data_IF_586107351073
#
_entry.id   IF_586107351073
#
_cell.length_a   1.000
_cell.length_b   1.000
_cell.length_c   1.000
_cell.angle_alpha   90.00
_cell.angle_beta   90.00
_cell.angle_gamma   90.00
#
_symmetry.space_group_name_H-M   'P 1'
#
loop_
_entity.id
_entity.type
_entity.pdbx_description
1 polymer ?
#
# COMPACT_ATOMS: atom_id res chain seq x y z
N UNK A 1 -27.78 65.21 26.42
CA UNK A 1 -27.45 66.16 26.88
C UNK A 1 -26.69 66.41 27.64
N UNK A 2 -25.44 66.19 27.74
CA UNK A 2 -24.15 66.96 28.66
C UNK A 2 -24.15 67.37 30.03
N UNK A 3 -22.82 67.34 30.67
CA UNK A 3 -21.63 66.74 30.96
C UNK A 3 -21.38 66.79 32.13
N UNK A 4 -20.16 65.84 32.25
CA UNK A 4 -19.17 66.14 33.57
C UNK A 4 -19.38 66.96 34.33
N UNK A 5 -18.63 66.41 35.83
CA UNK A 5 -17.73 67.52 36.56
C UNK A 5 -16.57 66.19 37.38
N UNK A 6 -15.39 66.32 37.33
CA UNK A 6 -14.33 65.87 37.75
C UNK A 6 -14.05 66.82 39.22
N UNK A 7 -13.59 66.08 40.10
CA UNK A 7 -12.39 66.37 41.15
C UNK A 7 -12.39 66.42 42.54
N UNK A 8 -11.39 65.99 43.32
CA UNK A 8 -11.16 66.14 44.56
C UNK A 8 -10.32 64.84 44.95
N UNK A 9 -8.90 64.48 44.91
CA UNK A 9 -7.95 63.78 45.29
C UNK A 9 -7.20 64.49 47.30
N UNK A 10 -7.38 63.33 47.95
CA UNK A 10 -6.20 63.81 48.86
C UNK A 10 -6.10 63.41 50.26
N UNK A 11 -5.10 61.92 50.19
CA UNK A 11 -4.15 61.61 51.53
C UNK A 11 -4.48 61.22 52.40
N UNK A 12 -4.27 59.97 52.86
CA UNK A 12 -3.78 59.69 54.06
C UNK A 12 -4.36 58.97 55.38
N UNK A 13 -3.96 57.93 56.10
CA UNK A 13 -2.89 57.18 56.11
C UNK A 13 -3.43 56.14 57.32
N UNK A 14 -3.38 55.04 57.32
CA UNK A 14 -2.29 53.36 58.18
C UNK A 14 -3.58 53.49 59.15
N UNK A 15 -3.61 52.21 59.82
CA UNK A 15 -2.66 50.70 59.49
C UNK A 15 -2.76 49.97 60.93
N UNK A 16 -3.87 49.23 61.02
CA UNK A 16 -3.86 47.91 61.76
C UNK A 16 -4.78 46.63 61.59
N UNK A 17 -4.63 45.12 62.25
CA UNK A 17 -5.51 44.47 62.28
C UNK A 17 -5.12 43.38 61.33
N UNK A 18 -4.68 42.21 61.77
CA UNK A 18 -5.39 40.84 61.66
C UNK A 18 -4.84 39.88 60.55
N UNK A 19 -3.76 38.69 60.80
CA UNK A 19 -4.22 37.99 60.72
C UNK A 19 -4.85 37.12 60.09
N UNK A 20 -4.96 36.55 59.39
CA UNK A 20 -5.97 35.47 58.43
C UNK A 20 -5.00 34.25 57.80
N UNK A 21 -5.40 33.24 58.10
CA UNK A 21 -4.87 31.99 57.54
C UNK A 21 -5.09 31.74 56.13
N UNK A 22 -3.62 31.63 55.69
CA UNK A 22 -3.31 30.89 53.90
C UNK A 22 -4.18 29.77 53.64
N UNK A 23 -5.39 29.40 53.25
CA UNK A 23 -5.48 27.83 52.75
C UNK A 23 -4.84 28.22 51.64
N UNK A 24 -3.55 26.83 51.15
CA UNK A 24 -3.20 26.43 50.18
C UNK A 24 -4.10 26.01 49.24
N UNK A 25 -3.71 25.42 48.24
CA UNK A 25 -4.61 25.26 46.94
C UNK A 25 -4.63 23.44 47.18
N UNK A 26 -5.30 22.71 46.69
CA UNK A 26 -6.09 21.80 46.77
C UNK A 26 -4.78 20.83 46.09
N UNK A 27 -4.51 19.43 46.57
CA UNK A 27 -3.45 18.76 46.19
C UNK A 27 -4.33 17.89 44.86
N UNK A 28 -4.36 18.18 43.57
CA UNK A 28 -4.80 17.44 43.00
C UNK A 28 -3.64 15.75 43.00
N UNK A 29 -4.57 15.26 43.48
CA UNK A 29 -3.57 13.54 43.67
C UNK A 29 -3.41 13.29 41.79
N UNK A 30 -1.85 13.02 42.17
CA UNK A 30 -1.47 12.15 41.69
C UNK A 30 -2.11 10.89 40.62
N UNK A 31 -3.33 10.80 39.91
CA UNK A 31 -3.75 10.18 38.59
C UNK A 31 -3.15 10.83 37.40
N UNK A 32 -2.75 12.14 37.22
CA UNK A 32 -2.43 12.60 36.06
C UNK A 32 -0.90 12.57 35.76
N UNK A 33 -0.44 12.19 36.76
CA UNK A 33 1.51 11.62 36.48
C UNK A 33 2.11 10.50 35.84
N UNK A 34 0.55 9.59 35.48
CA UNK A 34 0.78 8.38 34.82
C UNK A 34 1.01 8.69 33.49
N UNK A 35 0.82 9.80 33.30
CA UNK A 35 0.95 10.49 31.69
C UNK A 35 2.41 10.72 30.94
N UNK A 36 3.57 10.50 31.93
CA UNK A 36 4.64 11.27 31.82
C UNK A 36 5.55 10.20 30.96
N UNK A 37 5.54 10.99 29.41
CA UNK A 37 6.61 9.83 28.35
C UNK A 37 5.80 8.77 27.96
N UNK A 38 4.69 8.64 26.74
CA UNK A 38 4.41 7.75 25.68
C UNK A 38 5.45 8.94 24.76
N UNK A 39 6.17 7.87 24.07
CA UNK A 39 7.24 8.85 23.26
C UNK A 39 6.13 9.47 22.14
N UNK A 40 6.41 9.96 21.03
CA UNK A 40 6.13 10.41 20.06
C UNK A 40 5.68 9.60 19.39
N UNK A 41 6.20 8.44 19.00
CA UNK A 41 5.88 7.43 18.34
C UNK A 41 4.04 6.29 18.64
N UNK A 42 4.36 6.58 20.32
CA UNK A 42 3.58 5.40 20.82
C UNK A 42 2.03 7.07 21.30
N UNK A 43 2.54 8.21 20.88
CA UNK A 43 0.94 9.36 20.92
C UNK A 43 0.65 9.09 19.91
N UNK A 44 1.39 8.85 18.35
CA UNK A 44 0.56 8.83 17.10
C UNK A 44 -0.02 6.73 16.97
N UNK A 45 0.27 6.40 17.60
CA UNK A 45 -0.39 5.36 17.50
C UNK A 45 -1.57 5.42 18.23
N UNK A 46 -1.48 5.69 19.19
CA UNK A 46 -2.93 5.95 20.36
C UNK A 46 -4.06 6.74 19.46
N UNK A 47 -3.47 8.07 18.46
CA UNK A 47 -4.07 8.50 18.00
C UNK A 47 -4.92 7.74 16.60
N UNK A 48 -3.89 6.91 15.76
CA UNK A 48 -4.40 6.47 14.91
C UNK A 48 -4.86 5.17 15.11
N UNK A 49 -4.74 4.76 16.82
CA UNK A 49 -6.10 3.73 17.18
C UNK A 49 -7.17 4.35 17.28
N UNK A 50 -7.81 5.74 17.71
CA UNK A 50 -8.91 6.28 17.93
C UNK A 50 -9.56 6.33 17.03
N UNK A 51 -8.71 7.07 15.94
CA UNK A 51 -9.19 7.09 14.41
C UNK A 51 -9.85 6.17 13.73
N UNK A 52 -9.20 4.80 13.78
CA UNK A 52 -9.47 3.13 13.47
C UNK A 52 -11.32 3.29 13.86
N UNK A 53 -11.12 3.47 15.70
CA UNK A 53 -12.59 2.88 16.16
C UNK A 53 -13.64 3.78 15.83
N UNK A 54 -13.33 5.38 15.60
CA UNK A 54 -14.19 6.29 15.12
C UNK A 54 -14.63 6.16 13.89
N UNK A 55 -14.05 5.38 12.72
CA UNK A 55 -14.59 5.37 11.54
C UNK A 55 -15.21 3.78 11.59
N UNK A 56 -15.10 3.19 13.07
CA UNK A 56 -15.66 1.46 13.02
C UNK A 56 -14.81 0.54 12.06
N UNK A 57 -13.87 1.07 12.14
CA UNK A 57 -12.67 0.06 11.80
C UNK A 57 -11.91 -0.78 12.70
N UNK A 58 -11.52 -1.93 12.96
CA UNK A 58 -11.01 -2.98 13.85
C UNK A 58 -9.53 -2.46 14.06
N UNK A 59 -9.15 -1.96 14.87
CA UNK A 59 -7.59 -2.14 15.54
C UNK A 59 -6.88 -3.11 15.57
N UNK A 60 -7.45 -4.11 15.67
CA UNK A 60 -6.72 -5.53 16.21
C UNK A 60 -7.44 -6.91 15.74
N UNK A 61 -7.55 -7.80 15.37
CA UNK A 61 -7.78 -9.37 14.94
C UNK A 61 -8.68 -9.49 16.07
N UNK A 62 -9.48 -10.76 15.86
CA UNK A 62 -10.02 -11.44 17.17
C UNK A 62 -9.67 -12.08 17.69
N UNK A 63 -9.75 -12.95 18.43
CA UNK A 63 -9.25 -14.01 19.29
C UNK A 63 -9.28 -15.30 17.84
N UNK A 64 -10.69 -15.43 17.50
CA UNK A 64 -10.77 -16.34 16.60
C UNK A 64 -9.78 -16.19 14.49
N UNK A 65 -9.91 -15.22 14.52
CA UNK A 65 -8.71 -14.27 13.33
C UNK A 65 -7.77 -14.82 13.42
N UNK A 66 -7.43 -14.40 14.72
CA UNK A 66 -5.39 -14.71 15.38
C UNK A 66 -5.16 -16.59 15.19
N UNK A 67 -6.37 -16.97 15.91
CA UNK A 67 -6.50 -18.62 15.75
C UNK A 67 -6.28 -19.36 14.73
N UNK A 68 -7.04 -18.91 13.81
CA UNK A 68 -7.34 -19.13 12.67
C UNK A 68 -5.57 -19.21 11.67
N UNK A 69 -5.24 -17.58 11.57
CA UNK A 69 -4.19 -17.84 11.10
C UNK A 69 -2.79 -18.22 12.06
N UNK A 70 -2.54 -19.00 12.74
CA UNK A 70 -1.92 -19.66 13.38
C UNK A 70 -2.09 -21.10 13.05
N UNK A 71 -3.28 -21.73 12.45
CA UNK A 71 -3.62 -22.78 12.18
C UNK A 71 -3.22 -23.19 10.17
N UNK A 72 -3.03 -21.88 9.59
CA UNK A 72 -2.72 -22.21 8.42
C UNK A 72 -1.82 -22.99 8.15
N UNK A 73 -0.69 -23.36 7.18
CA UNK A 73 -0.16 -24.28 6.83
C UNK A 73 0.30 -23.98 5.47
N UNK A 74 0.02 -23.07 5.23
CA UNK A 74 0.39 -22.47 3.91
C UNK A 74 -0.62 -22.82 2.70
N UNK A 75 -0.72 -22.29 1.38
CA UNK A 75 -1.86 -22.89 0.17
C UNK A 75 -1.20 -24.17 -0.12
N UNK A 76 -2.19 -24.82 0.22
CA UNK A 76 -2.68 -26.04 0.00
C UNK A 76 -2.65 -26.43 -1.35
N UNK A 77 -1.52 -26.49 -2.07
CA UNK A 77 -1.55 -26.87 -3.35
C UNK A 77 -1.69 -28.66 -3.37
N UNK A 78 -3.67 -28.46 -3.66
CA UNK A 78 -3.93 -29.90 -3.10
C UNK A 78 -4.18 -30.47 -4.80
N UNK A 79 -2.62 -30.61 -5.21
CA UNK A 79 -2.63 -31.69 -6.33
C UNK A 79 -3.06 -31.36 -8.13
N UNK A 80 -4.00 -30.04 -7.53
CA UNK A 80 -4.80 -29.58 -8.71
C UNK A 80 -3.98 -29.57 -9.88
N UNK A 81 -3.79 -30.97 -10.78
CA UNK A 81 -3.37 -30.94 -11.98
C UNK A 81 -3.63 -30.28 -13.32
N UNK A 82 -5.06 -29.48 -12.99
CA UNK A 82 -5.37 -28.45 -13.93
C UNK A 82 -5.03 -26.71 -13.46
N UNK A 83 -4.03 -26.52 -12.86
CA UNK A 83 -3.28 -25.28 -12.67
C UNK A 83 -2.57 -25.10 -13.72
N UNK A 84 -2.03 -24.00 -13.96
CA UNK A 84 -0.93 -23.86 -14.92
C UNK A 84 0.41 -23.92 -14.37
N UNK A 85 1.54 -24.50 -14.70
CA UNK A 85 2.71 -24.41 -13.97
C UNK A 85 3.82 -23.04 -15.12
N UNK A 86 4.04 -22.29 -14.08
CA UNK A 86 4.87 -21.26 -14.99
C UNK A 86 6.11 -20.80 -13.81
N UNK A 87 6.00 -21.95 -13.22
CA UNK A 87 7.37 -21.58 -12.15
C UNK A 87 8.51 -21.33 -12.86
N UNK A 88 9.15 -21.81 -14.10
CA UNK A 88 9.89 -21.68 -15.09
C UNK A 88 10.04 -20.31 -16.02
N UNK A 89 9.05 -19.36 -15.69
CA UNK A 89 9.22 -17.90 -15.95
C UNK A 89 10.36 -17.05 -15.38
N UNK A 90 10.63 -16.30 -15.93
CA UNK A 90 11.84 -15.32 -15.40
C UNK A 90 10.90 -14.00 -14.61
N UNK A 91 9.92 -14.53 -13.50
CA UNK A 91 9.18 -13.87 -12.51
C UNK A 91 9.86 -13.30 -11.89
N UNK A 92 9.66 -11.69 -11.70
CA UNK A 92 10.16 -11.05 -10.76
C UNK A 92 9.39 -10.07 -9.99
N UNK A 93 9.50 -9.61 -8.73
CA UNK A 93 8.75 -8.54 -7.85
C UNK A 93 9.98 -6.96 -7.75
N UNK A 94 9.13 -6.29 -8.31
CA UNK A 94 9.41 -4.81 -7.91
C UNK A 94 8.92 -3.73 -6.54
N UNK A 95 9.34 -3.64 -5.43
CA UNK A 95 8.29 -2.78 -4.54
C UNK A 95 9.74 -1.88 -3.65
N UNK A 96 8.88 -1.48 -2.64
CA UNK A 96 9.78 -0.38 -1.73
C UNK A 96 11.10 -1.78 -1.27
N UNK A 97 12.24 -1.22 -0.84
CA UNK A 97 13.26 -2.52 -0.13
C UNK A 97 13.13 -2.63 1.19
N UNK A 98 11.95 -2.32 1.74
CA UNK A 98 11.51 -2.97 2.99
C UNK A 98 10.28 -3.52 2.77
N UNK A 99 9.51 -3.62 1.60
CA UNK A 99 8.51 -4.40 1.94
C UNK A 99 8.54 -6.21 2.34
N UNK A 100 7.73 -6.84 2.40
CA UNK A 100 7.65 -8.30 2.98
C UNK A 100 6.23 -8.94 2.38
N UNK A 101 5.31 -8.31 2.00
CA UNK A 101 4.06 -8.59 1.46
C UNK A 101 4.47 -8.00 -0.22
N UNK A 102 4.91 -9.13 -0.96
CA UNK A 102 4.80 -8.76 -1.98
C UNK A 102 3.89 -9.06 -2.64
N UNK A 103 2.90 -8.42 -3.54
CA UNK A 103 1.67 -9.23 -3.83
C UNK A 103 1.80 -9.63 -5.16
N UNK A 104 2.59 -9.07 -6.26
CA UNK A 104 2.86 -9.65 -7.50
C UNK A 104 4.00 -9.69 -8.21
N UNK A 105 3.46 -10.56 -9.18
CA UNK A 105 5.48 -10.63 -10.19
C UNK A 105 5.01 -10.47 -11.06
N UNK A 106 6.11 -9.85 -12.38
CA UNK A 106 5.38 -9.46 -13.70
C UNK A 106 6.68 -10.10 -14.47
N UNK A 107 6.37 -10.40 -16.05
CA UNK A 107 7.25 -10.75 -16.33
C UNK A 107 6.66 -10.59 -17.94
N UNK A 108 7.92 -10.25 -18.88
CA UNK A 108 7.29 -10.72 -20.71
C UNK A 108 7.97 -11.78 -21.53
N UNK A 109 7.31 -12.39 -22.19
CA UNK A 109 7.41 -12.95 -23.34
C UNK A 109 7.15 -12.64 -24.62
N UNK A 110 7.92 -13.11 -25.40
CA UNK A 110 7.37 -13.38 -26.71
C UNK A 110 5.89 -14.15 -27.01
N UNK A 111 5.08 -13.08 -27.80
CA UNK A 111 3.45 -13.87 -27.97
C UNK A 111 3.91 -14.58 -29.22
N UNK A 112 2.72 -15.10 -30.02
CA UNK A 112 2.43 -15.68 -31.16
C UNK A 112 2.28 -14.48 -32.72
N UNK A 113 3.16 -14.45 -33.47
CA UNK A 113 3.09 -13.57 -34.54
C UNK A 113 3.88 -11.89 -34.31
N UNK A 114 4.73 -12.41 -33.10
CA UNK A 114 5.75 -11.38 -32.90
C UNK A 114 5.43 -10.33 -31.61
N UNK A 115 3.88 -10.17 -31.59
CA UNK A 115 3.20 -9.70 -30.22
C UNK A 115 3.67 -9.77 -29.31
N UNK A 116 4.07 -8.92 -28.53
CA UNK A 116 5.15 -9.14 -27.03
C UNK A 116 4.12 -9.36 -26.13
N UNK A 117 3.78 -10.15 -24.87
CA UNK A 117 3.07 -10.09 -23.70
C UNK A 117 3.49 -10.19 -22.61
N UNK A 118 2.44 -9.19 -21.93
CA UNK A 118 3.11 -9.07 -20.30
C UNK A 118 2.15 -9.55 -19.81
N UNK A 119 2.76 -10.30 -18.67
CA UNK A 119 2.01 -11.35 -17.65
C UNK A 119 2.12 -10.86 -16.19
N UNK A 120 0.95 -10.08 -15.41
CA UNK A 120 0.90 -10.00 -13.92
C UNK A 120 0.44 -11.30 -13.47
N UNK A 121 1.60 -11.95 -12.10
CA UNK A 121 1.03 -13.05 -11.20
C UNK A 121 0.84 -12.29 -10.05
N UNK A 122 -0.50 -12.38 -9.65
CA UNK A 122 -1.22 -11.48 -8.23
C UNK A 122 -1.23 -12.35 -7.40
N UNK A 123 -1.34 -12.16 -6.11
CA UNK A 123 -0.92 -13.06 -5.22
C UNK A 123 -2.25 -13.82 -4.78
N UNK A 124 -2.66 -14.73 -5.24
CA UNK A 124 -3.86 -15.62 -4.69
C UNK A 124 -4.27 -15.55 -3.25
N UNK A 125 -4.69 -14.99 -2.65
CA UNK A 125 -5.34 -14.72 -0.91
C UNK A 125 -6.58 -15.21 -0.60
N UNK A 126 -7.37 -15.37 -1.91
CA UNK A 126 -8.36 -16.18 -1.46
C UNK A 126 -8.28 -17.75 -1.59
N UNK A 127 -7.21 -18.19 -1.72
CA UNK A 127 -7.00 -19.52 -1.60
C UNK A 127 -6.67 -19.63 0.14
N UNK A 128 -5.95 -18.74 0.98
CA UNK A 128 -5.39 -19.08 2.23
C UNK A 128 -6.86 -17.84 3.02
N UNK A 129 -7.60 -17.02 2.30
CA UNK A 129 -8.66 -16.67 3.29
C UNK A 129 -10.18 -16.75 2.75
N UNK A 130 -10.52 -17.87 3.38
CA UNK A 130 -11.90 -18.39 2.73
C UNK A 130 -12.85 -17.63 3.66
N UNK A 131 -13.79 -17.40 2.32
CA UNK A 131 -15.53 -16.58 2.39
C UNK A 131 -16.09 -17.00 3.81
N UNK A 132 -16.53 -16.20 4.47
CA UNK A 132 -16.91 -16.31 5.47
C UNK A 132 -16.29 -16.84 7.07
N UNK A 133 -14.92 -17.13 7.08
CA UNK A 133 -14.11 -17.47 7.76
C UNK A 133 -14.20 -15.88 8.94
N UNK A 134 -13.23 -15.93 10.07
CA UNK A 134 -12.27 -15.18 10.65
C UNK A 134 -11.90 -14.23 10.48
N UNK A 135 -10.86 -14.42 9.87
CA UNK A 135 -9.91 -13.76 8.56
C UNK A 135 -10.92 -12.92 7.46
N UNK A 136 -11.77 -13.75 6.95
CA UNK A 136 -12.85 -12.81 5.93
C UNK A 136 -13.66 -11.94 6.27
N UNK A 137 -14.06 -11.96 8.21
CA UNK A 137 -15.06 -11.25 9.00
C UNK A 137 -14.14 -9.81 9.05
N UNK A 138 -13.05 -9.94 9.01
CA UNK A 138 -12.41 -8.74 9.44
C UNK A 138 -11.72 -7.96 8.77
N UNK A 139 -10.92 -8.43 7.17
CA UNK A 139 -11.10 -8.21 6.65
C UNK A 139 -12.28 -7.67 5.74
N UNK A 140 -13.25 -8.19 5.61
CA UNK A 140 -14.61 -7.30 5.06
C UNK A 140 -14.63 -5.93 6.10
N UNK A 141 -14.59 -5.99 7.15
CA UNK A 141 -14.87 -4.46 8.18
C UNK A 141 -13.75 -3.60 7.71
N UNK A 142 -12.45 -3.94 8.33
CA UNK A 142 -11.46 -2.84 7.30
C UNK A 142 -11.44 -2.72 6.11
N UNK A 143 -12.28 -3.32 4.99
CA UNK A 143 -11.93 -3.24 3.77
C UNK A 143 -10.43 -3.34 3.16
N UNK A 144 -9.26 -2.15 3.78
CA UNK A 144 -8.12 -2.23 3.23
C UNK A 144 -7.18 -2.31 4.36
N UNK A 145 -5.58 -2.17 4.26
CA UNK A 145 -5.04 -2.03 5.64
C UNK A 145 -5.11 -0.91 5.18
N UNK A 146 -4.57 -0.27 6.65
CA UNK A 146 -4.63 1.43 6.83
C UNK A 146 -3.06 1.83 7.32
N UNK A 147 -2.36 2.31 6.77
CA UNK A 147 -1.12 3.13 6.52
C UNK A 147 -1.39 4.25 7.47
N UNK A 148 -0.57 4.44 8.43
CA UNK A 148 -0.59 6.07 9.45
C UNK A 148 1.03 6.14 9.92
N UNK A 149 1.26 6.93 9.85
CA UNK A 149 2.92 7.68 10.14
C UNK A 149 3.29 6.84 11.24
N UNK A 150 2.68 6.20 12.35
CA UNK A 150 3.62 5.61 13.47
C UNK A 150 3.13 3.84 13.31
N UNK A 151 2.17 3.35 12.42
CA UNK A 151 1.77 1.88 12.51
C UNK A 151 0.63 1.44 11.47
N UNK A 152 1.24 0.55 10.88
CA UNK A 152 0.11 0.17 9.75
C UNK A 152 -0.32 -0.78 10.78
N UNK A 153 -1.92 -0.78 10.04
CA UNK A 153 -2.88 -1.68 10.44
C UNK A 153 -3.55 -2.56 9.63
N UNK A 154 -3.01 -3.78 9.28
CA UNK A 154 -2.67 -4.45 8.29
C UNK A 154 -4.45 -4.99 8.20
N UNK A 155 -5.44 -5.28 6.67
CA UNK A 155 -5.72 -6.45 6.39
C UNK A 155 -5.96 -7.49 6.93
N UNK A 156 -4.95 -8.16 7.06
CA UNK A 156 -5.04 -9.33 7.32
C UNK A 156 -3.28 -9.73 8.06
N UNK A 157 -3.53 -10.64 8.91
CA UNK A 157 -2.23 -10.73 9.80
C UNK A 157 -0.61 -10.83 9.10
N UNK A 158 -0.12 -10.37 9.90
CA UNK A 158 1.52 -10.24 8.89
C UNK A 158 1.98 -11.58 8.48
N UNK A 159 1.63 -12.84 9.49
CA UNK A 159 1.97 -14.30 8.92
C UNK A 159 1.22 -14.57 7.44
N UNK A 160 -0.03 -14.09 7.26
CA UNK A 160 -0.47 -14.55 5.35
C UNK A 160 0.03 -13.46 4.83
N UNK A 161 0.27 -12.31 5.03
CA UNK A 161 0.31 -10.79 3.76
C UNK A 161 1.82 -11.23 3.82
N UNK A 162 2.76 -11.60 4.60
CA UNK A 162 4.62 -11.57 4.56
C UNK A 162 4.97 -12.90 4.78
N UNK A 163 4.06 -13.98 4.51
CA UNK A 163 4.92 -15.84 4.64
C UNK A 163 4.03 -16.20 3.31
N UNK A 164 2.78 -16.30 3.61
CA UNK A 164 1.99 -17.52 3.31
C UNK A 164 1.59 -17.22 1.98
N UNK A 165 0.69 -16.06 1.85
CA UNK A 165 0.36 -15.65 0.20
C UNK A 165 1.83 -14.56 -0.42
N UNK A 166 2.51 -14.00 0.47
CA UNK A 166 3.30 -13.21 -0.28
C UNK A 166 4.40 -13.98 -1.08
N UNK A 167 4.36 -13.63 -2.51
CA UNK A 167 5.17 -14.00 -3.42
C UNK A 167 6.43 -13.75 -3.37
N UNK A 168 7.22 -14.13 -2.11
CA UNK A 168 8.61 -14.33 -1.74
C UNK A 168 9.48 -14.85 -2.63
N UNK A 169 11.04 -14.19 -2.90
CA UNK A 169 11.88 -14.66 -3.76
C UNK A 169 12.35 -16.00 -3.78
N UNK A 170 12.71 -16.98 -4.28
CA UNK A 170 12.40 -18.31 -4.54
C UNK A 170 11.38 -19.25 -4.23
N UNK A 171 10.27 -18.56 -3.51
CA UNK A 171 8.82 -18.88 -3.15
C UNK A 171 8.25 -19.73 -3.90
N UNK A 172 7.69 -21.25 -4.19
CA UNK A 172 6.47 -21.75 -5.13
C UNK A 172 5.50 -21.38 -4.43
N UNK A 173 4.52 -20.42 -5.16
CA UNK A 173 2.65 -19.85 -4.88
C UNK A 173 1.77 -20.27 -5.83
N UNK A 174 0.61 -19.95 -5.20
CA UNK A 174 -0.40 -20.17 -6.22
C UNK A 174 -0.77 -18.58 -6.70
N UNK A 175 -0.81 -17.96 -7.73
CA UNK A 175 -1.27 -16.81 -8.17
C UNK A 175 -2.47 -16.39 -9.17
N UNK A 176 -3.62 -15.76 -8.92
CA UNK A 176 -3.79 -15.07 -10.47
C UNK A 176 -3.22 -14.04 -11.53
N UNK A 177 -3.17 -14.99 -12.88
CA UNK A 177 -2.50 -14.44 -13.73
C UNK A 177 -3.06 -13.25 -14.81
N UNK A 178 -2.57 -12.28 -15.08
CA UNK A 178 -3.33 -11.85 -16.03
C UNK A 178 -2.48 -11.88 -17.33
N UNK A 179 -2.83 -12.36 -18.05
CA UNK A 179 -1.79 -12.37 -19.43
C UNK A 179 -2.08 -11.65 -20.73
N UNK A 180 -1.22 -10.86 -20.75
CA UNK A 180 -1.63 -9.62 -21.93
C UNK A 180 -1.03 -9.49 -23.05
N UNK A 181 -1.69 -9.14 -24.51
CA UNK A 181 -1.34 -8.79 -25.14
C UNK A 181 -1.04 -7.59 -25.53
N UNK A 182 0.08 -6.74 -25.63
CA UNK A 182 1.05 -5.63 -25.74
C UNK A 182 1.15 -5.19 -27.16
N UNK A 183 0.82 -4.37 -27.90
CA UNK A 183 0.94 -4.14 -29.24
C UNK A 183 2.67 -3.27 -28.67
N UNK A 184 3.21 -3.08 -29.79
CA UNK A 184 4.50 -2.11 -29.35
C UNK A 184 4.23 -0.79 -29.35
N UNK A 185 2.97 -0.34 -29.70
CA UNK A 185 2.56 0.79 -29.42
C UNK A 185 1.91 0.73 -28.14
N UNK A 186 1.86 0.16 -27.39
CA UNK A 186 1.29 0.19 -25.74
C UNK A 186 0.12 -0.06 -25.54
N UNK A 187 -0.74 -0.71 -26.75
CA UNK A 187 -2.22 -0.88 -27.12
C UNK A 187 -2.27 -2.10 -26.60
N UNK A 188 -3.48 -2.34 -25.56
CA UNK A 188 -3.58 -3.76 -24.78
C UNK A 188 -4.73 -4.65 -25.69
N UNK A 189 -4.39 -5.39 -26.69
CA UNK A 189 -5.45 -6.28 -27.71
C UNK A 189 -6.31 -6.92 -27.23
N UNK A 190 -5.48 -7.58 -26.02
CA UNK A 190 -7.07 -8.38 -25.10
C UNK A 190 -5.66 -9.38 -24.19
N UNK A 191 -6.62 -10.34 -23.19
CA UNK A 191 -6.04 -10.95 -22.40
C UNK A 191 -6.69 -12.21 -21.70
N UNK A 192 -6.04 -12.81 -21.03
CA UNK A 192 -6.84 -13.96 -20.39
C UNK A 192 -6.45 -13.60 -18.84
N UNK A 193 -7.37 -14.36 -17.92
CA UNK A 193 -7.29 -14.45 -16.58
C UNK A 193 -7.23 -15.88 -15.85
N UNK A 194 -6.55 -16.37 -15.78
CA UNK A 194 -6.32 -17.84 -14.70
C UNK A 194 -5.48 -17.88 -13.69
N UNK A 195 -5.79 -18.77 -12.69
CA UNK A 195 -5.15 -19.29 -11.57
C UNK A 195 -3.52 -20.31 -12.16
N UNK A 196 -2.74 -20.13 -11.67
CA UNK A 196 -1.59 -20.22 -12.06
C UNK A 196 -0.21 -21.00 -10.97
N UNK A 197 0.47 -21.72 -10.61
CA UNK A 197 1.85 -21.93 -10.10
C UNK A 197 2.66 -21.09 -10.60
N UNK A 198 3.58 -19.96 -10.10
CA UNK A 198 4.67 -19.41 -9.98
C UNK A 198 5.91 -19.28 -9.11
N UNK A 199 6.98 -18.96 -9.46
CA UNK A 199 8.00 -18.85 -8.67
C UNK A 199 9.12 -17.62 -8.83
N UNK A 200 9.04 -16.81 -7.70
CA UNK A 200 9.47 -15.23 -8.24
C UNK A 200 11.05 -15.36 -7.86
N UNK A 201 11.89 -15.43 -9.08
CA UNK A 201 13.20 -15.29 -9.32
C UNK A 201 14.43 -14.38 -8.70
N UNK A 202 13.46 -13.00 -8.35
CA UNK A 202 13.84 -12.65 -7.99
C UNK A 202 13.17 -10.99 -7.30
N UNK A 203 13.38 -11.04 -6.12
CA UNK A 203 12.71 -9.88 -5.40
C UNK A 203 13.85 -8.56 -5.64
N UNK A 204 13.07 -7.56 -6.30
CA UNK A 204 13.81 -6.29 -6.58
C UNK A 204 13.38 -5.65 -5.81
N UNK A 205 14.11 -3.96 -5.43
CA UNK A 205 14.04 -2.70 -5.30
C UNK A 205 13.67 -1.80 -6.50
N UNK A 206 12.45 -0.76 -6.05
CA UNK A 206 12.14 0.08 -7.29
C UNK A 206 13.59 1.01 -7.42
N UNK A 207 14.02 1.55 -6.44
CA UNK A 207 15.02 2.49 -6.49
C UNK A 207 16.34 2.04 -7.34
N UNK A 208 16.44 0.85 -6.68
CA UNK A 208 17.88 0.06 -7.72
C UNK A 208 17.25 -0.19 -8.99
N UNK A 209 16.34 -0.82 -9.49
CA UNK A 209 16.08 -1.13 -10.61
C UNK A 209 15.99 0.12 -11.55
N UNK A 210 15.26 1.21 -10.96
CA UNK A 210 15.23 2.76 -11.88
C UNK A 210 16.79 3.19 -11.61
N UNK A 211 17.62 2.96 -11.19
CA UNK A 211 19.31 3.82 -11.14
C UNK A 211 20.09 3.02 -12.07
N UNK A 212 19.65 1.03 -12.42
CA UNK A 212 19.88 0.83 -13.50
C UNK A 212 19.44 0.65 -14.92
N UNK A 213 18.01 1.11 -14.96
CA UNK A 213 17.22 1.51 -16.14
C UNK A 213 17.77 2.80 -16.68
N UNK A 214 18.09 3.70 -15.89
CA UNK A 214 18.66 4.92 -16.17
C UNK A 214 20.32 4.95 -15.91
N UNK A 215 20.98 3.93 -16.83
CA UNK A 215 22.06 4.06 -16.70
C UNK A 215 23.21 4.65 -15.38
N UNK A 216 22.63 4.91 -14.22
CA UNK A 216 23.27 5.66 -13.14
C UNK A 216 23.84 4.74 -11.85
N UNK A 217 23.60 3.36 -11.80
CA UNK A 217 23.73 2.17 -11.30
C UNK A 217 24.27 0.97 -11.87
N UNK A 218 24.80 0.02 -11.05
CA UNK A 218 24.57 -1.41 -11.57
C UNK A 218 23.29 -2.41 -11.98
N UNK A 219 23.08 -3.35 -12.79
CA UNK A 219 21.91 -4.18 -12.45
C UNK A 219 22.34 -4.96 -10.72
N UNK A 220 20.52 -4.94 -10.26
CA UNK A 220 20.35 -5.46 -8.87
C UNK A 220 20.96 -6.54 -8.98
N UNK A 221 21.96 -7.35 -7.60
CA UNK A 221 22.49 -8.66 -7.72
C UNK A 221 21.34 -9.46 -7.74
N UNK A 222 20.48 -9.31 -7.10
CA UNK A 222 19.11 -10.63 -7.75
C UNK A 222 18.97 -10.75 -8.92
N UNK A 223 18.93 -9.88 -9.41
CA UNK A 223 18.75 -9.57 -11.09
C UNK A 223 19.72 -10.15 -11.90
N UNK A 224 20.79 -10.17 -11.59
CA UNK A 224 22.02 -10.47 -11.82
C UNK A 224 22.36 -11.90 -11.61
N UNK A 225 21.48 -12.34 -11.18
CA UNK A 225 22.40 -14.12 -10.73
C UNK A 225 20.96 -14.90 -11.54
N UNK A 226 20.02 -13.98 -12.22
CA UNK A 226 18.97 -14.75 -13.13
C UNK A 226 19.30 -14.21 -14.60
N UNK A 227 20.13 -15.71 -15.18
CA UNK A 227 20.09 -15.41 -16.61
C UNK A 227 18.86 -14.79 -17.35
N UNK A 228 19.16 -14.12 -18.16
CA UNK A 228 17.91 -13.50 -19.08
C UNK A 228 17.27 -12.29 -18.39
N UNK A 229 16.95 -11.93 -17.04
CA UNK A 229 15.92 -11.59 -16.50
C UNK A 229 16.35 -9.77 -16.77
N UNK A 230 17.49 -9.02 -16.85
CA UNK A 230 18.31 -7.82 -17.34
C UNK A 230 17.55 -7.85 -18.98
N UNK A 231 17.67 -8.43 -19.63
CA UNK A 231 17.07 -8.68 -21.14
C UNK A 231 15.39 -8.40 -20.69
N UNK A 232 14.84 -9.11 -20.18
CA UNK A 232 13.43 -9.13 -19.28
C UNK A 232 13.26 -7.76 -18.93
N UNK A 233 13.82 -7.33 -17.67
CA UNK A 233 13.53 -6.34 -17.48
C UNK A 233 13.28 -4.75 -18.30
N UNK A 234 14.80 -5.07 -19.45
CA UNK A 234 14.62 -4.15 -19.95
C UNK A 234 13.46 -3.92 -21.51
N UNK A 235 12.67 -5.27 -21.61
CA UNK A 235 11.60 -5.10 -22.52
C UNK A 235 10.57 -4.92 -21.90
N UNK A 236 10.33 -5.15 -20.41
CA UNK A 236 9.80 -4.67 -19.41
C UNK A 236 9.06 -3.08 -19.44
N UNK A 237 10.52 -2.68 -18.95
CA UNK A 237 10.37 -1.16 -19.67
C UNK A 237 9.94 -0.32 -20.40
N UNK A 238 10.32 -1.00 -21.96
CA UNK A 238 10.38 -0.86 -23.16
C UNK A 238 8.53 -0.85 -22.98
N UNK A 239 8.34 -2.11 -22.88
CA UNK A 239 6.16 -1.83 -22.89
C UNK A 239 5.48 -1.55 -22.02
N UNK A 240 6.01 -0.74 -20.70
CA UNK A 240 5.34 0.12 -20.02
C UNK A 240 5.56 1.55 -20.17
N UNK A 241 6.81 2.09 -20.48
CA UNK A 241 6.35 3.62 -21.17
C UNK A 241 5.79 3.59 -22.65
N UNK A 242 5.66 2.55 -23.48
CA UNK A 242 4.73 2.70 -24.32
C UNK A 242 3.46 2.22 -23.86
N UNK A 243 3.02 2.01 -23.32
CA UNK A 243 1.82 1.68 -22.18
C UNK A 243 1.11 3.19 -21.61
N UNK A 244 2.13 3.79 -21.00
CA UNK A 244 2.61 5.11 -20.58
C UNK A 244 2.17 5.99 -21.18
N UNK A 245 2.91 5.99 -22.46
CA UNK A 245 2.86 7.58 -23.45
C UNK A 245 1.64 7.07 -23.99
N UNK A 246 0.45 5.61 -24.55
CA UNK A 246 -0.65 5.39 -24.72
C UNK A 246 -1.68 5.79 -24.37
N UNK A 247 -1.76 5.55 -22.94
CA UNK A 247 -2.91 6.46 -22.18
C UNK A 247 -3.01 7.45 -21.65
N UNK A 248 -1.82 7.95 -21.99
CA UNK A 248 -2.14 9.59 -22.32
C UNK A 248 -2.77 10.39 -23.24
N UNK A 249 -2.11 9.34 -24.27
CA UNK A 249 -2.74 9.54 -25.50
C UNK A 249 -4.31 9.69 -25.42
N UNK A 250 -4.82 8.77 -24.83
CA UNK A 250 -6.47 8.66 -24.37
C UNK A 250 -6.68 9.61 -23.66
N UNK A 251 -5.97 10.47 -23.18
CA UNK A 251 -6.40 11.64 -21.91
C UNK A 251 -6.06 11.13 -20.41
N UNK A 252 -5.42 10.27 -20.17
CA UNK A 252 -5.45 10.23 -18.91
C UNK A 252 -4.73 11.15 -18.12
N UNK A 253 -4.86 11.93 -17.33
CA UNK A 253 -4.33 12.90 -16.71
C UNK A 253 -3.36 12.30 -15.29
N UNK A 254 -1.81 13.04 -15.18
CA UNK A 254 -0.83 12.64 -14.40
C UNK A 254 -1.24 13.79 -13.52
N UNK A 255 -1.91 13.31 -12.32
CA UNK A 255 -2.08 14.36 -11.02
C UNK A 255 -0.95 13.94 -10.36
N UNK A 256 0.29 14.60 -9.86
CA UNK A 256 0.83 13.81 -8.56
C UNK A 256 0.78 14.57 -7.51
N UNK A 257 -0.11 13.93 -6.59
CA UNK A 257 0.04 14.58 -5.09
C UNK A 257 1.36 14.20 -4.50
N UNK A 258 1.71 15.37 -3.74
CA UNK A 258 3.15 14.98 -2.57
C UNK A 258 3.06 14.17 -1.69
N UNK A 259 2.81 12.71 -1.51
CA UNK A 259 2.83 11.96 -0.62
C UNK A 259 4.37 12.28 0.72
N UNK A 260 3.98 11.97 1.62
CA UNK A 260 5.17 12.25 3.04
C UNK A 260 4.92 11.04 3.55
N UNK A 261 6.31 10.34 3.36
CA UNK A 261 7.09 8.95 4.10
C UNK A 261 7.14 10.00 5.91
N UNK A 262 6.93 9.40 6.31
CA UNK A 262 6.97 9.53 7.93
C UNK A 262 8.68 9.03 8.37
N UNK A 263 9.43 9.70 8.76
CA UNK A 263 10.98 8.25 9.09
C UNK A 263 10.75 8.44 10.51
N UNK A 264 11.84 7.57 11.39
CA UNK A 264 11.51 7.90 12.88
C UNK A 264 13.42 7.74 13.17
N UNK A 265 13.87 8.28 14.21
CA UNK A 265 14.88 7.84 14.85
C UNK A 265 14.58 7.16 16.26
N UNK A 266 14.64 6.36 16.88
CA UNK A 266 13.51 5.10 17.26
C UNK A 266 12.40 5.72 17.36
N UNK A 267 11.79 6.31 18.78
CA UNK A 267 10.61 6.93 18.57
C UNK A 267 10.47 8.06 18.35
N UNK A 268 10.88 8.82 17.89
CA UNK A 268 11.11 10.18 17.41
C UNK A 268 10.73 10.69 16.08
N UNK A 269 9.96 11.45 15.40
CA UNK A 269 9.40 11.99 14.39
C UNK A 269 10.76 12.35 13.99
N UNK A 270 11.88 12.08 12.90
CA UNK A 270 13.32 12.84 12.71
C UNK A 270 12.84 13.27 11.20
N UNK A 271 12.07 13.37 10.37
CA UNK A 271 11.85 13.72 9.42
C UNK A 271 10.88 13.13 8.30
N UNK A 272 10.30 13.65 7.56
CA UNK A 272 9.37 13.81 6.44
C UNK A 272 9.84 13.79 4.84
N UNK A 273 10.25 12.70 4.55
CA UNK A 273 10.48 12.11 3.11
C UNK A 273 9.37 12.27 1.67
N UNK A 274 9.25 12.94 0.57
CA UNK A 274 8.68 12.72 -0.55
C UNK A 274 8.82 11.06 -0.82
N UNK A 275 7.76 10.86 -0.93
CA UNK A 275 7.78 9.24 -1.98
C UNK A 275 8.24 10.36 -3.48
N UNK A 276 9.60 9.95 -4.05
CA UNK A 276 9.61 10.11 -5.58
C UNK A 276 9.10 9.01 -6.44
N UNK A 277 8.57 9.72 -7.77
CA UNK A 277 8.36 8.70 -8.59
C UNK A 277 9.40 8.11 -9.48
N UNK A 278 9.48 7.02 -9.47
CA UNK A 278 10.36 6.69 -10.63
C UNK A 278 10.48 5.76 -11.68
N UNK A 279 11.23 5.68 -12.52
CA UNK A 279 10.91 4.61 -13.97
C UNK A 279 10.39 3.32 -13.26
N UNK A 280 11.27 2.84 -12.65
CA UNK A 280 10.62 1.55 -11.96
C UNK A 280 9.10 1.39 -11.40
N UNK A 281 8.73 2.54 -10.45
CA UNK A 281 7.32 2.79 -10.28
C UNK A 281 6.23 2.56 -11.12
N UNK A 282 6.65 3.47 -12.14
CA UNK A 282 5.83 3.79 -13.84
C UNK A 282 5.95 2.53 -14.23
N UNK A 283 6.88 1.41 -14.42
CA UNK A 283 6.81 0.89 -15.26
C UNK A 283 5.90 -0.64 -14.84
N UNK A 284 5.79 -0.57 -13.52
CA UNK A 284 4.64 -1.32 -12.37
C UNK A 284 3.27 -1.09 -12.80
N UNK A 285 3.36 0.62 -12.37
CA UNK A 285 2.26 1.17 -12.20
C UNK A 285 1.46 1.17 -13.56
N UNK A 286 1.61 0.94 -14.75
CA UNK A 286 0.93 1.09 -16.29
C UNK A 286 0.87 -0.28 -16.32
N UNK A 287 1.62 -1.70 -16.00
CA UNK A 287 1.13 -2.73 -15.65
C UNK A 287 0.17 -3.08 -15.00
N UNK A 288 0.00 -2.73 -13.74
CA UNK A 288 -1.24 -2.81 -13.03
C UNK A 288 -2.78 -1.94 -13.45
N UNK A 289 -2.45 -1.08 -14.15
CA UNK A 289 -3.59 -0.50 -14.41
C UNK A 289 -3.99 -1.20 -15.82
N UNK A 290 -3.18 -1.70 -16.67
CA UNK A 290 -3.90 -2.64 -17.63
C UNK A 290 -4.22 -4.02 -17.39
N UNK A 291 -3.75 -4.70 -16.17
CA UNK A 291 -4.27 -5.66 -15.77
C UNK A 291 -5.65 -5.30 -14.94
N UNK A 292 -5.47 -4.74 -14.39
CA UNK A 292 -6.84 -4.02 -13.64
C UNK A 292 -8.10 -4.13 -14.74
N UNK A 293 -7.63 -3.19 -15.96
CA UNK A 293 -8.38 -3.02 -17.65
C UNK A 293 -8.94 -4.82 -17.99
N UNK A 294 -7.89 -5.51 -17.95
CA UNK A 294 -8.17 -7.16 -18.63
C UNK A 294 -9.13 -7.57 -17.68
N UNK A 295 -8.76 -7.62 -15.94
CA UNK A 295 -9.67 -8.39 -15.27
C UNK A 295 -11.40 -7.75 -15.40
N UNK A 296 -11.33 -6.37 -15.44
CA UNK A 296 -12.79 -5.97 -15.27
C UNK A 296 -13.33 -6.33 -16.39
N UNK A 297 -12.57 -6.60 -17.82
CA UNK A 297 -13.51 -6.46 -19.05
C UNK A 297 -13.56 -8.36 -18.87
N UNK A 298 -12.62 -9.17 -18.19
CA UNK A 298 -12.99 -10.64 -18.01
C UNK A 298 -14.07 -11.07 -17.53
N UNK A 299 -14.44 -10.15 -16.04
CA UNK A 299 -15.67 -10.63 -15.84
C UNK A 299 -16.68 -9.75 -16.45
N UNK A 300 -16.84 -8.78 -16.86
CA UNK A 300 -18.09 -8.51 -17.30
C UNK A 300 -18.29 -9.20 -18.86
N UNK A 301 -17.32 -9.71 -19.53
CA UNK A 301 -17.91 -10.58 -20.92
C UNK A 301 -18.50 -12.36 -19.77
N UNK A 302 -18.03 -12.32 -18.33
CA UNK A 302 -18.84 -14.07 -18.28
C UNK A 302 -19.86 -13.66 -17.14
N UNK A 303 -20.34 -12.22 -17.43
CA UNK A 303 -22.17 -11.54 -16.58
C UNK A 303 -21.61 -11.91 -15.39
N UNK A 304 -20.54 -11.84 -14.42
CA UNK A 304 -20.59 -12.09 -12.92
C UNK A 304 -20.73 -10.77 -12.42
N UNK A 305 -21.70 -10.41 -11.05
CA UNK A 305 -21.13 -9.60 -10.74
C UNK A 305 -19.98 -8.83 -9.56
N UNK A 306 -19.62 -7.75 -9.78
CA UNK A 306 -18.03 -7.49 -9.66
C UNK A 306 -17.84 -5.85 -8.77
N UNK A 307 -17.34 -5.78 -7.97
CA UNK A 307 -16.94 -4.51 -7.61
C UNK A 307 -16.05 -3.57 -8.50
N UNK A 308 -16.14 -2.45 -8.80
CA UNK A 308 -16.08 -1.69 -10.28
C UNK A 308 -15.22 0.02 -9.47
N UNK A 309 -13.93 -0.09 -9.67
CA UNK A 309 -12.88 1.24 -9.17
C UNK A 309 -14.09 2.17 -10.60
N UNK A 310 -14.78 3.55 -9.98
CA UNK A 310 -15.56 4.36 -11.05
C UNK A 310 -14.59 5.35 -10.53
N UNK A 311 -14.39 6.60 -11.41
CA UNK A 311 -14.33 7.70 -11.05
C UNK A 311 -15.70 8.43 -12.10
N UNK A 312 -16.71 9.20 -11.33
CA UNK A 312 -17.74 10.38 -12.16
C UNK A 312 -16.76 11.35 -12.48
N UNK A 313 -17.50 11.89 -13.48
CA UNK A 313 -17.36 13.20 -14.69
C UNK A 313 -17.19 14.22 -13.43
N UNK A 314 -16.55 15.17 -13.45
CA UNK A 314 -16.74 16.35 -12.92
C UNK A 314 -17.99 17.01 -13.35
N UNK A 315 -18.59 17.79 -12.61
CA UNK A 315 -19.82 18.17 -12.57
C UNK A 315 -19.69 19.44 -13.82
N UNK A 316 -18.32 20.28 -13.62
CA UNK A 316 -17.64 21.33 -14.55
C UNK A 316 -16.65 21.17 -15.48
N UNK A 317 -17.01 19.67 -16.34
CA UNK A 317 -15.54 18.91 -17.09
C UNK A 317 -15.73 20.22 -18.33
N UNK A 318 -17.25 20.38 -19.11
CA UNK A 318 -17.11 21.36 -19.79
C UNK A 318 -16.38 22.14 -19.76
N UNK A 319 -15.73 23.03 -19.00
CA UNK A 319 -15.29 24.39 -18.85
C UNK A 319 -13.49 24.00 -18.41
N UNK A 320 -12.90 23.19 -18.96
CA UNK A 320 -11.59 22.38 -18.69
C UNK A 320 -11.22 22.52 -19.94
#
# INVERSE_FOLDING_TARGET
>A
MVRRRDAGDAGSADDDLGRARRHGPPRYHESVLMHLRATARQRLRDIARRAMLERGLEPEFSAAARQEAELLRGQADAGDRALRDLRDLLWCSIDNDDSRDLDQLTVTLDGDGGAPRVLVAVADVDAAVIKDSALDAHARVNTTSVYTAAQVFPMLPERLSTDLTSLNADAERLAIVVDMRVGVDGVVAGGEVYRARVRNRAKLAYNAVAAWLDGRGPLPPAAAAVKGLDANLRRQDTLAQAMKAERHRRGSLALHTMEARAVFDGDALADLQADEENRARQLIEDFMIAANGVAAKFLATRGVASLRRILKMPERWDRI
#
